data_IF_308957967883
#
_entry.id   IF_308957967883
#
_cell.length_a   1.000
_cell.length_b   1.000
_cell.length_c   1.000
_cell.angle_alpha   90.00
_cell.angle_beta   90.00
_cell.angle_gamma   90.00
#
_symmetry.space_group_name_H-M   'P 1'
#
loop_
_entity.id
_entity.type
_entity.pdbx_description
1 polymer ?
#
# COMPACT_ATOMS: atom_id res chain seq x y z
N UNK A 1 2.65 -23.00 18.30
CA UNK A 1 1.44 -23.25 18.22
C UNK A 1 1.65 -25.03 17.61
N UNK A 2 0.77 -25.78 18.36
CA UNK A 2 0.07 -26.84 17.46
C UNK A 2 -0.70 -26.43 16.01
N UNK A 3 -0.58 -27.36 15.05
CA UNK A 3 -1.75 -27.35 13.73
C UNK A 3 -2.54 -28.43 14.72
N UNK A 4 -4.09 -27.60 14.70
CA UNK A 4 -5.30 -28.80 15.28
C UNK A 4 -5.11 -30.10 14.22
N UNK A 5 -5.10 -31.09 14.78
CA UNK A 5 -5.15 -32.83 13.96
C UNK A 5 -6.41 -32.56 12.63
N UNK A 6 -6.01 -32.89 11.64
CA UNK A 6 -7.32 -32.88 10.96
C UNK A 6 -7.64 -34.31 10.57
N UNK A 7 -8.87 -34.99 10.62
CA UNK A 7 -9.46 -35.93 10.78
C UNK A 7 -9.76 -36.43 9.34
N UNK A 8 -9.51 -37.34 8.85
CA UNK A 8 -10.06 -37.73 7.38
C UNK A 8 -11.26 -37.61 7.00
N UNK A 9 -11.25 -37.06 5.96
CA UNK A 9 -12.59 -36.20 5.60
C UNK A 9 -13.28 -35.32 6.79
N UNK A 10 -12.88 -34.78 7.40
CA UNK A 10 -13.16 -33.77 8.52
C UNK A 10 -12.52 -32.01 8.85
N UNK A 11 -12.95 -31.49 9.22
CA UNK A 11 -12.93 -29.71 9.80
C UNK A 11 -11.90 -30.08 10.77
N UNK A 12 -10.86 -28.64 10.20
CA UNK A 12 -9.85 -28.38 11.40
C UNK A 12 -10.82 -27.35 12.55
N UNK A 13 -10.60 -28.29 13.95
CA UNK A 13 -11.48 -27.20 15.04
C UNK A 13 -10.02 -26.00 15.71
N UNK A 14 -10.35 -25.01 15.96
CA UNK A 14 -9.38 -23.91 16.09
C UNK A 14 -10.15 -23.53 17.27
N UNK A 15 -8.97 -23.12 18.52
CA UNK A 15 -9.23 -22.55 19.63
C UNK A 15 -9.37 -20.74 19.71
N UNK A 16 -9.64 -20.17 20.75
CA UNK A 16 -9.87 -19.00 20.69
C UNK A 16 -9.02 -18.40 20.35
N UNK A 17 -7.71 -18.91 21.07
CA UNK A 17 -5.90 -18.34 20.76
C UNK A 17 -5.78 -18.04 19.28
N UNK A 18 -6.35 -19.17 18.44
CA UNK A 18 -5.92 -18.60 16.86
C UNK A 18 -6.68 -17.52 16.50
N UNK A 19 -7.89 -17.15 17.00
CA UNK A 19 -8.65 -16.00 16.56
C UNK A 19 -8.09 -14.93 16.80
N UNK A 20 -7.69 -14.36 18.31
CA UNK A 20 -6.75 -13.72 18.58
C UNK A 20 -5.52 -13.86 17.67
N UNK A 21 -5.08 -14.51 17.45
CA UNK A 21 -3.89 -14.76 16.50
C UNK A 21 -4.19 -13.84 14.86
N UNK A 22 -5.27 -14.75 14.16
CA UNK A 22 -5.71 -14.00 13.03
C UNK A 22 -6.50 -12.47 13.27
N UNK A 23 -6.61 -12.41 14.57
CA UNK A 23 -7.20 -10.81 14.04
C UNK A 23 -5.76 -9.52 14.01
N UNK A 24 -5.10 -10.33 14.79
CA UNK A 24 -3.52 -9.76 14.64
C UNK A 24 -2.75 -9.79 13.12
N UNK A 25 -2.76 -10.94 12.30
CA UNK A 25 -2.62 -11.03 11.18
C UNK A 25 -3.42 -10.06 10.48
N UNK A 26 -4.61 -9.79 10.78
CA UNK A 26 -5.64 -9.24 9.50
C UNK A 26 -5.13 -7.82 10.15
N UNK A 27 -4.97 -7.22 11.29
CA UNK A 27 -5.08 -5.61 11.82
C UNK A 27 -3.40 -5.51 10.81
N UNK A 28 -2.59 -6.19 10.82
CA UNK A 28 -1.04 -6.10 10.25
C UNK A 28 -0.96 -6.07 8.90
N UNK A 29 -1.46 -7.10 8.41
CA UNK A 29 -1.96 -6.87 6.78
C UNK A 29 -2.70 -5.49 6.59
N UNK A 30 -3.83 -4.97 7.09
CA UNK A 30 -4.80 -3.83 6.69
C UNK A 30 -3.56 -2.48 6.87
N UNK A 31 -2.37 -2.59 8.28
CA UNK A 31 -1.58 -1.65 7.91
C UNK A 31 -0.58 -1.04 7.02
N UNK A 32 -0.63 -2.57 6.00
CA UNK A 32 0.06 -2.66 4.88
C UNK A 32 1.00 -3.90 5.49
N UNK A 33 1.29 -4.52 6.53
CA UNK A 33 2.24 -5.16 6.55
C UNK A 33 2.46 -6.68 5.59
N UNK A 34 2.84 -7.21 4.96
CA UNK A 34 3.68 -8.67 4.34
C UNK A 34 3.37 -9.82 5.05
N UNK A 35 3.02 -10.96 4.99
CA UNK A 35 3.38 -12.39 5.92
C UNK A 35 4.65 -12.62 6.24
N UNK A 36 5.49 -11.63 5.93
CA UNK A 36 6.62 -12.38 6.44
C UNK A 36 7.33 -11.29 7.69
N UNK A 37 6.92 -10.09 7.56
CA UNK A 37 6.50 -9.12 8.29
C UNK A 37 5.95 -9.48 9.33
N UNK A 38 5.05 -10.10 9.26
CA UNK A 38 3.85 -10.31 10.22
C UNK A 38 4.18 -11.37 10.85
N UNK A 39 4.61 -12.68 10.51
CA UNK A 39 5.49 -13.64 10.94
C UNK A 39 6.59 -13.17 11.74
N UNK A 40 7.49 -12.16 11.80
CA UNK A 40 8.79 -11.63 12.52
C UNK A 40 7.74 -11.04 13.42
N UNK A 41 6.66 -10.38 13.72
CA UNK A 41 6.26 -9.55 14.43
C UNK A 41 5.51 -10.48 15.16
N UNK A 42 5.19 -11.56 14.88
CA UNK A 42 4.55 -12.96 15.38
C UNK A 42 5.87 -13.17 16.55
N UNK A 43 6.65 -13.35 16.23
CA UNK A 43 7.98 -14.34 16.93
C UNK A 43 8.36 -13.08 17.96
N UNK A 44 8.28 -12.05 18.15
CA UNK A 44 8.51 -10.49 18.56
C UNK A 44 6.98 -10.72 19.63
N UNK A 45 6.52 -11.09 19.72
CA UNK A 45 4.83 -10.96 20.42
C UNK A 45 5.33 -11.19 21.88
N UNK A 46 6.56 -12.34 22.31
CA UNK A 46 6.61 -13.05 23.67
C UNK A 46 7.63 -11.40 24.72
N UNK A 47 7.37 -10.30 23.86
CA UNK A 47 7.78 -8.98 24.75
C UNK A 47 9.19 -8.80 25.04
N UNK A 48 10.00 -9.52 24.75
CA UNK A 48 11.19 -9.55 24.66
C UNK A 48 12.36 -8.49 23.80
N UNK A 49 11.34 -8.16 22.63
CA UNK A 49 11.87 -7.59 21.43
C UNK A 49 11.39 -6.25 20.90
N UNK A 50 10.91 -5.90 22.33
CA UNK A 50 10.10 -3.85 21.76
C UNK A 50 11.12 -3.28 20.55
N UNK A 51 11.96 -3.24 20.54
CA UNK A 51 12.89 -2.29 20.11
C UNK A 51 13.12 -2.93 18.72
N UNK A 52 12.75 -4.13 18.37
CA UNK A 52 13.18 -4.87 16.67
C UNK A 52 11.12 -4.40 15.98
N UNK A 53 10.34 -4.84 17.26
CA UNK A 53 8.95 -3.76 16.46
C UNK A 53 8.82 -3.17 16.94
N UNK A 54 9.57 -1.94 17.09
CA UNK A 54 9.90 -0.65 16.65
C UNK A 54 10.39 -0.18 15.30
N UNK A 55 11.33 -0.88 15.67
CA UNK A 55 12.10 -0.50 14.18
C UNK A 55 11.30 -1.22 12.65
N UNK A 56 10.52 -2.24 13.15
CA UNK A 56 9.95 -2.64 11.91
C UNK A 56 8.60 -2.18 11.68
N UNK A 57 8.03 -1.54 12.75
CA UNK A 57 6.98 -0.21 12.08
C UNK A 57 7.04 0.84 11.77
N UNK A 58 8.58 2.04 12.71
CA UNK A 58 8.94 2.76 11.63
C UNK A 58 9.46 2.55 10.01
N UNK A 59 10.25 1.95 10.13
CA UNK A 59 10.52 1.09 8.36
C UNK A 59 8.90 1.17 7.66
N UNK A 60 7.86 0.78 8.64
CA UNK A 60 6.71 0.28 7.42
C UNK A 60 6.11 1.78 7.78
N UNK A 61 6.26 2.63 8.18
CA UNK A 61 5.40 3.53 8.21
C UNK A 61 6.31 4.84 7.41
N UNK A 62 7.26 4.42 7.16
CA UNK A 62 8.62 5.27 5.80
C UNK A 62 7.75 5.12 4.65
N UNK A 63 7.61 3.63 4.34
CA UNK A 63 7.25 2.97 3.01
C UNK A 63 5.79 3.44 2.59
N UNK A 64 4.77 3.61 3.89
CA UNK A 64 3.35 4.27 3.30
C UNK A 64 3.93 5.67 2.92
N UNK A 65 4.71 6.16 3.85
CA UNK A 65 4.46 7.64 3.75
C UNK A 65 5.13 7.82 2.08
N UNK A 66 6.34 7.12 1.18
CA UNK A 66 6.81 7.05 0.19
C UNK A 66 5.69 6.77 -0.64
N UNK A 67 4.98 5.65 -0.35
CA UNK A 67 3.83 5.65 -1.41
C UNK A 67 2.73 6.71 -1.62
N UNK A 68 2.51 7.23 -0.54
CA UNK A 68 1.43 8.25 -0.14
C UNK A 68 2.05 9.46 -1.17
N UNK A 69 3.31 9.77 -1.15
CA UNK A 69 3.86 11.05 -1.57
C UNK A 69 4.06 10.80 -3.06
N UNK A 70 4.00 9.44 -3.56
CA UNK A 70 4.20 9.26 -4.71
C UNK A 70 2.94 8.88 -5.61
N UNK A 71 1.61 8.91 -4.68
CA UNK A 71 -0.10 8.99 -5.12
C UNK A 71 -0.25 10.49 -5.18
N UNK A 72 -0.06 11.02 -4.34
CA UNK A 72 -0.25 12.84 -4.45
C UNK A 72 0.63 13.04 -5.50
N UNK A 73 1.83 12.88 -6.01
CA UNK A 73 2.12 13.33 -7.12
C UNK A 73 1.55 12.87 -8.14
N UNK A 74 1.21 11.93 -8.48
CA UNK A 74 0.74 11.27 -9.56
C UNK A 74 -1.09 11.86 -9.84
N UNK A 75 -1.49 12.27 -8.71
CA UNK A 75 -2.89 12.81 -8.21
C UNK A 75 -2.86 14.32 -8.76
N UNK A 76 -1.52 15.01 -8.63
CA UNK A 76 -1.35 16.68 -9.04
C UNK A 76 -1.20 16.31 -10.46
N UNK A 77 -0.58 15.36 -10.73
CA UNK A 77 -0.23 14.99 -12.76
C UNK A 77 -1.40 15.11 -13.38
N UNK A 78 -2.05 14.15 -12.54
CA UNK A 78 -3.10 13.75 -13.25
C UNK A 78 -4.28 15.21 -13.42
N UNK A 79 -4.40 15.87 -12.06
CA UNK A 79 -5.29 17.40 -12.12
C UNK A 79 -5.29 18.02 -12.94
N UNK A 80 -3.88 18.22 -13.29
CA UNK A 80 -3.40 19.40 -14.03
C UNK A 80 -3.47 19.13 -15.38
N UNK A 81 -3.75 17.98 -16.06
CA UNK A 81 -3.73 17.38 -16.91
C UNK A 81 -5.26 17.59 -17.48
N UNK A 82 -6.24 16.96 -16.71
CA UNK A 82 -7.67 17.06 -16.38
C UNK A 82 -7.99 18.44 -16.87
N UNK A 83 -7.54 19.37 -15.98
CA UNK A 83 -7.91 20.93 -15.97
C UNK A 83 -7.39 21.44 -17.53
N UNK A 84 -6.02 21.33 -18.19
CA UNK A 84 -4.90 21.71 -19.55
C UNK A 84 -6.55 20.80 -20.57
N UNK A 85 -6.89 19.84 -20.09
CA UNK A 85 -7.96 19.33 -21.25
C UNK A 85 -9.20 20.13 -21.27
N UNK A 86 -9.98 20.65 -19.68
CA UNK A 86 -10.62 21.61 -19.59
C UNK A 86 -10.95 22.42 -20.68
N UNK A 87 -9.65 23.43 -20.71
CA UNK A 87 -9.39 24.89 -20.61
C UNK A 87 -9.40 24.75 -22.57
N UNK A 88 -8.61 23.80 -22.75
CA UNK A 88 -8.22 23.41 -24.73
C UNK A 88 -9.79 23.49 -25.40
N UNK A 89 -9.68 24.43 -26.14
CA UNK A 89 -11.13 24.55 -27.03
C UNK A 89 -11.11 23.32 -28.37
N UNK A 90 -9.83 22.95 -28.71
CA UNK A 90 -9.60 22.04 -29.79
C UNK A 90 -10.04 20.91 -29.42
N UNK A 91 -10.64 19.86 -29.26
CA UNK A 91 -11.21 18.54 -29.17
C UNK A 91 -10.20 17.86 -29.54
N UNK A 92 -9.57 17.94 -31.01
CA UNK A 92 -9.01 17.13 -31.80
C UNK A 92 -7.52 16.81 -30.93
N UNK A 93 -6.92 18.05 -29.98
CA UNK A 93 -5.94 17.83 -29.60
C UNK A 93 -5.98 17.60 -28.46
N UNK A 94 -6.73 16.58 -27.78
CA UNK A 94 -6.27 16.02 -26.24
C UNK A 94 -4.69 16.39 -25.78
N UNK A 95 -4.63 17.20 -24.77
CA UNK A 95 -3.02 17.80 -24.18
C UNK A 95 -2.87 16.25 -23.37
N UNK A 96 -3.88 15.74 -22.93
CA UNK A 96 -3.46 14.17 -21.95
C UNK A 96 -2.44 13.52 -23.06
N UNK A 97 -3.37 12.79 -24.28
CA UNK A 97 -2.66 11.62 -24.87
C UNK A 97 -1.62 12.61 -25.63
N UNK A 98 -0.95 14.12 -25.48
CA UNK A 98 0.06 14.32 -25.75
C UNK A 98 1.02 14.34 -24.82
N UNK A 99 0.76 14.74 -24.16
CA UNK A 99 2.15 14.68 -22.40
C UNK A 99 2.07 13.29 -22.41
N UNK A 100 1.30 12.25 -22.40
CA UNK A 100 1.41 10.51 -22.40
C UNK A 100 2.38 9.63 -23.89
N UNK A 101 2.78 10.91 -24.69
CA UNK A 101 2.85 10.37 -25.70
C UNK A 101 4.94 11.08 -25.75
N UNK A 102 5.16 11.60 -24.66
CA UNK A 102 6.11 12.00 -24.53
C UNK A 102 7.15 13.46 -25.03
N UNK A 103 5.93 14.04 -25.26
CA UNK A 103 6.33 15.33 -25.59
C UNK A 103 6.16 16.28 -24.06
N UNK A 104 7.30 15.96 -23.18
CA UNK A 104 7.44 16.65 -22.20
C UNK A 104 7.62 17.93 -21.74
N UNK A 105 8.35 18.35 -22.74
CA UNK A 105 8.49 19.67 -23.28
C UNK A 105 7.32 20.66 -24.71
N UNK A 106 6.89 21.19 -24.81
CA UNK A 106 7.06 22.98 -24.40
C UNK A 106 6.09 23.60 -23.50
N UNK A 107 6.45 24.83 -22.72
CA UNK A 107 5.65 26.40 -22.64
C UNK A 107 5.18 26.48 -23.86
N UNK A 108 4.10 27.05 -24.00
CA UNK A 108 3.67 27.91 -24.80
C UNK A 108 3.87 29.15 -24.04
N UNK A 109 4.86 30.01 -24.53
CA UNK A 109 4.89 31.30 -24.45
C UNK A 109 4.25 32.15 -25.51
N UNK A 110 3.39 32.21 -25.38
CA UNK A 110 2.67 33.16 -26.58
C UNK A 110 2.36 34.92 -25.92
N UNK A 111 3.19 35.28 -26.82
CA UNK A 111 3.63 36.54 -26.67
C UNK A 111 2.08 37.87 -27.33
#
# INVERSE_FOLDING_TARGET
>A
MAIPDKPYGGIRHYEENALVRLHFIRSAQWLGFNLDEVSELLKLEDGTHGDETRALAEHKLDDVRRRIAGMRQMESTLDNLVERCRCSEDPKRCPIIHSLQGNLDAPTEEV
#
